data_IF_842087844907
#
_entry.id   IF_842087844907
#
_cell.length_a   1.000
_cell.length_b   1.000
_cell.length_c   1.000
_cell.angle_alpha   90.00
_cell.angle_beta   90.00
_cell.angle_gamma   90.00
#
_symmetry.space_group_name_H-M   'P 1'
#
loop_
_entity.id
_entity.type
_entity.pdbx_description
1 polymer ?
#
# COMPACT_ATOMS: atom_id res chain seq x y z
N UNK A 1 19.41 21.37 4.22
CA UNK A 1 18.66 22.81 4.32
C UNK A 1 17.79 22.63 3.42
N UNK A 2 16.23 23.16 3.94
CA UNK A 2 15.38 23.01 2.84
C UNK A 2 15.10 24.57 2.69
N UNK A 3 14.94 24.35 1.55
CA UNK A 3 14.80 25.90 0.55
C UNK A 3 13.36 26.17 0.40
N UNK A 4 12.72 27.31 0.97
CA UNK A 4 11.09 27.79 1.07
C UNK A 4 11.05 28.80 -0.20
N UNK A 5 9.93 28.41 -0.72
CA UNK A 5 9.78 29.67 -1.60
C UNK A 5 9.16 30.96 -0.69
N UNK A 6 9.35 31.76 -0.78
CA UNK A 6 9.02 33.07 0.09
C UNK A 6 7.43 33.69 -0.67
N UNK A 7 7.21 33.74 -1.76
CA UNK A 7 6.23 33.89 -2.03
C UNK A 7 4.87 33.21 -1.51
N UNK A 8 4.96 31.94 -1.90
CA UNK A 8 3.85 31.15 -1.56
C UNK A 8 3.58 30.77 0.10
N UNK A 9 5.19 30.14 0.28
CA UNK A 9 5.32 29.95 1.63
C UNK A 9 5.27 28.30 2.02
N UNK A 10 4.38 27.89 0.76
CA UNK A 10 4.10 26.32 0.37
C UNK A 10 4.53 25.36 0.22
N UNK A 11 5.83 25.42 -0.81
CA UNK A 11 6.99 24.76 -2.22
C UNK A 11 8.01 24.88 -0.94
N UNK A 12 8.84 23.71 -0.99
CA UNK A 12 9.52 23.21 -0.28
C UNK A 12 10.58 22.69 -1.19
N UNK A 13 12.26 23.20 -1.28
CA UNK A 13 12.91 22.47 -1.96
C UNK A 13 14.15 21.63 -1.08
N UNK A 14 15.00 20.62 -1.66
CA UNK A 14 16.26 20.20 -0.95
C UNK A 14 17.22 20.98 -1.25
N UNK A 15 16.99 21.74 -2.39
CA UNK A 15 18.48 23.02 -2.48
C UNK A 15 17.98 23.94 -3.60
N UNK A 16 18.49 25.13 -3.64
CA UNK A 16 18.72 26.05 -4.70
C UNK A 16 18.62 26.03 -5.85
N UNK A 17 19.49 24.53 -6.49
CA UNK A 17 19.56 24.14 -7.57
C UNK A 17 17.84 23.73 -8.10
N UNK A 18 17.59 22.82 -6.78
CA UNK A 18 16.07 21.69 -7.02
C UNK A 18 15.12 23.44 -7.23
N UNK A 19 15.23 24.48 -6.52
CA UNK A 19 13.95 25.23 -6.55
C UNK A 19 14.09 26.15 -7.97
N UNK A 20 15.62 26.48 -8.84
CA UNK A 20 15.44 26.74 -9.76
C UNK A 20 15.35 25.73 -10.92
N UNK A 21 15.60 24.51 -10.51
CA UNK A 21 14.78 23.68 -11.63
C UNK A 21 13.43 23.26 -11.80
N UNK A 22 12.55 23.89 -10.86
CA UNK A 22 11.18 23.40 -10.47
C UNK A 22 10.37 24.92 -10.62
N UNK A 23 10.95 26.25 -10.33
CA UNK A 23 11.20 27.44 -11.24
C UNK A 23 10.11 27.81 -12.12
N UNK A 24 10.29 26.96 -13.59
CA UNK A 24 9.28 27.35 -14.69
C UNK A 24 7.86 26.93 -14.34
N UNK A 25 7.89 25.60 -13.68
CA UNK A 25 6.74 25.22 -13.37
C UNK A 25 6.16 25.91 -12.21
N UNK A 26 6.40 25.87 -11.11
CA UNK A 26 6.12 26.64 -9.90
C UNK A 26 5.70 28.08 -10.15
N UNK A 27 6.21 28.49 -10.88
CA UNK A 27 6.08 30.27 -11.18
C UNK A 27 4.36 30.62 -11.52
N UNK A 28 3.83 29.19 -12.40
CA UNK A 28 2.58 29.12 -12.66
C UNK A 28 1.47 28.54 -11.50
N UNK A 29 1.97 27.67 -10.72
CA UNK A 29 1.26 27.36 -9.99
C UNK A 29 1.19 28.24 -8.71
N UNK A 30 2.61 28.80 -8.22
CA UNK A 30 2.44 29.51 -7.05
C UNK A 30 1.54 30.60 -6.48
N UNK A 31 0.65 31.05 -7.45
CA UNK A 31 0.00 31.97 -6.84
C UNK A 31 -1.62 31.18 -6.12
N UNK A 32 -1.74 30.60 -7.47
CA UNK A 32 -2.98 29.60 -6.75
C UNK A 32 -2.96 28.34 -5.93
N UNK A 33 -1.61 28.09 -5.57
CA UNK A 33 -1.07 27.11 -4.34
C UNK A 33 -1.22 27.73 -2.97
N UNK A 34 -0.92 29.29 -3.14
CA UNK A 34 -1.41 30.10 -1.86
C UNK A 34 -2.85 30.39 -1.79
N UNK A 35 -3.41 30.70 -2.62
CA UNK A 35 -4.57 31.06 -2.86
C UNK A 35 -5.40 29.54 -2.21
N UNK A 36 -5.33 28.62 -2.59
CA UNK A 36 -5.98 27.23 -1.85
C UNK A 36 -5.62 27.53 -0.54
N UNK A 37 -4.45 27.55 0.07
CA UNK A 37 -4.06 27.29 1.74
C UNK A 37 -4.90 28.54 2.61
N UNK A 38 -5.15 29.93 1.85
CA UNK A 38 -6.16 30.47 2.29
C UNK A 38 -7.08 30.95 2.34
N UNK A 39 -7.65 30.18 1.92
CA UNK A 39 -9.03 29.62 1.48
C UNK A 39 -9.29 28.48 2.48
N UNK A 40 -8.47 27.73 2.81
CA UNK A 40 -8.86 26.37 3.40
C UNK A 40 -8.31 27.00 4.91
N UNK A 41 -7.66 28.03 4.98
CA UNK A 41 -6.89 28.52 6.49
C UNK A 41 -5.99 26.80 7.05
N UNK A 42 -5.54 26.31 6.10
CA UNK A 42 -4.87 25.05 6.63
C UNK A 42 -5.55 24.16 7.12
N UNK A 43 -6.94 24.42 7.23
CA UNK A 43 -7.50 23.30 8.22
C UNK A 43 -8.20 22.42 7.30
N UNK A 44 -8.46 22.19 6.08
CA UNK A 44 -8.49 20.98 5.29
C UNK A 44 -6.90 20.20 4.39
N UNK A 45 -7.04 19.46 3.97
CA UNK A 45 -6.33 18.37 3.44
C UNK A 45 -5.90 19.11 1.71
N UNK A 46 -4.87 20.08 1.28
CA UNK A 46 -4.89 20.60 0.71
C UNK A 46 -4.06 19.67 -0.82
N UNK A 47 -3.87 18.26 -0.48
CA UNK A 47 -3.12 17.87 -1.19
C UNK A 47 -3.45 17.29 -2.63
N UNK A 48 -4.87 16.94 -2.42
CA UNK A 48 -5.46 16.90 -4.24
C UNK A 48 -5.61 17.43 -4.72
N UNK A 49 -6.05 19.49 -4.24
CA UNK A 49 -5.86 20.35 -4.88
C UNK A 49 -4.86 20.98 -5.17
N UNK A 50 -3.68 20.90 -4.72
CA UNK A 50 -2.30 21.30 -5.10
C UNK A 50 -1.68 20.23 -6.28
N UNK A 51 -2.00 18.99 -6.37
CA UNK A 51 -2.13 18.45 -7.31
C UNK A 51 -2.52 18.75 -8.68
N UNK A 52 -3.34 18.86 -8.54
CA UNK A 52 -4.36 19.49 -9.40
C UNK A 52 -4.19 20.86 -10.56
N UNK A 53 -3.78 21.87 -9.35
CA UNK A 53 -2.99 22.58 -9.81
C UNK A 53 -1.66 22.79 -10.51
N UNK A 54 -1.26 21.79 -10.11
CA UNK A 54 0.32 21.58 -10.40
C UNK A 54 0.03 21.00 -12.14
N UNK A 55 -0.95 19.96 -12.38
CA UNK A 55 -1.38 19.36 -13.58
C UNK A 55 -1.91 20.49 -14.43
N UNK A 56 -2.37 21.29 -13.96
CA UNK A 56 -3.20 22.25 -14.76
C UNK A 56 -1.72 23.34 -15.09
N UNK A 57 -1.07 24.08 -14.19
CA UNK A 57 0.62 24.40 -14.66
C UNK A 57 0.98 23.86 -15.65
N UNK A 58 1.49 22.30 -15.49
CA UNK A 58 2.37 21.42 -16.67
C UNK A 58 1.64 21.88 -17.99
N UNK A 59 0.35 21.91 -17.84
CA UNK A 59 -0.66 22.09 -19.19
C UNK A 59 -0.39 23.49 -19.39
N UNK A 60 -0.24 24.44 -18.86
CA UNK A 60 0.01 26.07 -19.32
C UNK A 60 1.83 25.84 -19.85
N UNK A 61 2.36 25.38 -19.23
CA UNK A 61 3.73 25.32 -19.61
C UNK A 61 4.30 24.62 -21.03
N UNK A 62 3.45 23.27 -20.96
CA UNK A 62 3.52 22.76 -22.66
C UNK A 62 2.80 23.72 -23.51
N UNK A 63 1.75 24.92 -23.12
CA UNK A 63 1.12 25.51 -24.31
C UNK A 63 1.74 27.06 -24.67
N UNK A 64 2.54 27.06 -23.75
CA UNK A 64 3.69 28.00 -23.94
C UNK A 64 4.65 28.25 -24.75
N UNK A 65 5.36 26.37 -24.44
CA UNK A 65 6.25 26.14 -24.95
C UNK A 65 6.58 25.37 -26.52
N UNK A 66 4.85 25.24 -26.64
CA UNK A 66 4.40 25.10 -28.00
C UNK A 66 4.01 26.42 -28.86
N UNK A 67 3.63 27.22 -28.34
CA UNK A 67 3.61 28.74 -28.97
C UNK A 67 5.10 29.28 -28.96
N UNK A 68 6.18 28.78 -28.30
CA UNK A 68 7.58 29.57 -28.30
C UNK A 68 8.33 28.95 -29.96
N UNK A 69 7.56 27.70 -30.37
CA UNK A 69 8.39 27.43 -31.15
C UNK A 69 9.48 26.02 -30.52
N UNK A 70 9.31 25.73 -29.57
CA UNK A 70 10.34 24.93 -28.33
C UNK A 70 9.66 23.55 -28.77
N UNK A 71 10.10 22.97 -30.05
CA UNK A 71 10.02 21.60 -29.73
C UNK A 71 10.07 20.68 -28.98
N UNK A 72 9.83 19.54 -29.25
CA UNK A 72 9.93 18.41 -28.10
C UNK A 72 11.44 18.20 -27.23
N UNK A 73 11.23 18.05 -26.01
CA UNK A 73 12.80 17.36 -25.06
C UNK A 73 12.81 16.20 -26.11
N UNK A 74 13.26 16.03 -27.14
CA UNK A 74 13.82 14.42 -27.05
C UNK A 74 15.03 14.31 -26.37
N UNK A 75 15.20 13.30 -25.34
CA UNK A 75 16.24 12.98 -24.65
C UNK A 75 16.39 11.52 -25.52
N UNK A 76 17.61 11.30 -25.57
CA UNK A 76 18.14 10.33 -25.98
C UNK A 76 18.10 9.29 -24.93
N UNK A 77 17.18 8.15 -25.44
CA UNK A 77 17.93 7.21 -24.89
C UNK A 77 19.26 6.43 -24.59
N UNK A 78 19.82 6.46 -23.45
CA UNK A 78 21.31 5.88 -23.81
C UNK A 78 20.89 4.44 -23.79
N UNK A 79 22.00 4.27 -24.48
CA UNK A 79 21.68 2.69 -24.82
C UNK A 79 22.20 1.56 -23.65
N UNK A 80 21.57 0.73 -23.01
CA UNK A 80 21.86 0.23 -22.12
C UNK A 80 21.72 0.75 -20.54
N UNK A 81 19.84 1.96 -20.77
CA UNK A 81 19.20 2.51 -19.43
C UNK A 81 17.95 2.00 -19.77
N UNK A 82 17.34 1.46 -18.22
CA UNK A 82 15.94 1.45 -18.66
C UNK A 82 15.32 1.65 -19.50
N UNK A 83 14.38 1.81 -19.60
CA UNK A 83 13.30 3.07 -20.48
C UNK A 83 12.99 3.77 -19.44
N UNK A 84 13.27 4.90 -19.39
CA UNK A 84 12.82 6.25 -18.60
C UNK A 84 12.10 7.07 -19.32
N UNK A 85 11.11 7.02 -18.75
CA UNK A 85 9.40 7.98 -19.17
C UNK A 85 9.91 9.17 -18.88
N UNK A 86 10.67 10.07 -19.76
CA UNK A 86 10.41 11.32 -19.44
C UNK A 86 9.29 12.05 -20.11
N UNK A 87 8.48 13.14 -19.32
CA UNK A 87 8.07 13.92 -19.70
C UNK A 87 6.53 13.48 -20.16
N UNK A 88 5.75 13.27 -19.24
CA UNK A 88 4.18 12.84 -19.15
C UNK A 88 3.82 14.40 -19.69
N UNK A 89 2.87 14.26 -20.63
CA UNK A 89 1.92 15.35 -21.37
C UNK A 89 0.85 15.15 -20.72
N UNK A 90 -0.32 16.76 -20.74
CA UNK A 90 -1.12 16.81 -20.61
C UNK A 90 -2.28 15.82 -21.12
N UNK A 91 -1.89 15.81 -22.23
CA UNK A 91 -2.45 14.52 -23.29
C UNK A 91 -2.67 13.34 -22.55
N UNK A 92 -1.24 13.01 -22.23
CA UNK A 92 -1.49 11.52 -21.51
C UNK A 92 -2.57 11.60 -20.65
N UNK A 93 -2.85 12.76 -19.18
CA UNK A 93 -3.70 13.05 -18.71
C UNK A 93 -4.87 12.73 -18.92
N UNK A 94 -5.14 13.16 -20.05
CA UNK A 94 -6.57 13.37 -20.65
C UNK A 94 -7.06 12.12 -21.09
N UNK A 95 -6.21 10.67 -21.38
CA UNK A 95 -6.43 9.92 -21.93
C UNK A 95 -7.04 8.97 -20.47
N UNK A 96 -6.32 9.18 -19.37
CA UNK A 96 -7.01 8.44 -18.14
C UNK A 96 -8.43 8.89 -17.69
N UNK A 97 -9.14 7.44 -17.41
CA UNK A 97 -10.27 7.04 -16.93
C UNK A 97 -11.10 8.18 -15.93
N UNK A 98 -12.29 8.82 -16.08
CA UNK A 98 -12.36 9.55 -14.77
C UNK A 98 -13.61 8.92 -14.08
N UNK A 99 -13.78 8.06 -14.91
CA UNK A 99 -15.54 7.05 -14.22
C UNK A 99 -16.23 8.77 -13.65
N UNK A 100 -16.92 9.51 -13.79
CA UNK A 100 -17.68 10.53 -13.13
C UNK A 100 -18.55 10.27 -13.20
N UNK A 101 -19.30 9.42 -14.24
CA UNK A 101 -20.93 9.10 -14.49
C UNK A 101 -21.09 7.94 -13.39
N UNK A 102 -20.33 6.92 -13.29
CA UNK A 102 -20.20 6.00 -11.74
C UNK A 102 -20.19 6.15 -10.58
N UNK A 103 -19.81 7.96 -10.48
CA UNK A 103 -19.60 8.32 -9.10
C UNK A 103 -20.86 8.29 -8.47
N UNK A 104 -20.81 8.28 -7.07
CA UNK A 104 -22.35 8.96 -6.28
C UNK A 104 -22.53 10.35 -6.22
N UNK A 105 -23.78 10.79 -6.34
CA UNK A 105 -23.93 12.33 -6.67
C UNK A 105 -23.28 13.39 -5.45
N UNK A 106 -23.26 12.41 -4.25
CA UNK A 106 -22.76 13.66 -3.22
C UNK A 106 -20.77 13.49 -3.13
N UNK A 107 -20.16 12.41 -4.16
CA UNK A 107 -19.36 12.72 -4.49
C UNK A 107 -19.07 13.87 -5.74
N UNK A 108 -19.61 13.88 -6.84
CA UNK A 108 -19.69 14.64 -7.50
C UNK A 108 -19.79 16.23 -7.31
N UNK A 109 -20.95 16.50 -6.08
CA UNK A 109 -21.21 17.67 -5.72
C UNK A 109 -19.73 18.28 -4.94
N UNK A 110 -19.38 17.40 -4.12
CA UNK A 110 -17.80 17.77 -4.00
C UNK A 110 -17.13 18.27 -4.65
N UNK A 111 -16.57 17.70 -5.96
CA UNK A 111 -15.74 17.85 -6.91
C UNK A 111 -16.27 18.94 -7.78
N UNK A 112 -17.47 18.78 -8.09
CA UNK A 112 -18.20 20.44 -8.77
C UNK A 112 -17.86 21.60 -7.77
N UNK A 113 -17.90 21.39 -6.49
CA UNK A 113 -17.40 22.87 -5.37
C UNK A 113 -16.18 22.89 -5.82
N UNK A 114 -15.30 21.98 -5.80
CA UNK A 114 -13.68 22.41 -6.72
C UNK A 114 -13.44 22.25 -7.73
N UNK A 115 -13.99 22.43 -8.38
CA UNK A 115 -14.12 22.60 -9.75
C UNK A 115 -14.43 23.89 -10.00
N UNK A 116 -15.49 24.52 -9.56
CA UNK A 116 -15.84 25.71 -9.31
C UNK A 116 -14.67 26.48 -9.03
N UNK A 117 -14.34 25.87 -7.87
CA UNK A 117 -13.04 27.18 -7.36
C UNK A 117 -11.80 27.23 -8.28
N UNK A 118 -11.27 26.20 -8.63
CA UNK A 118 -10.23 26.25 -9.80
C UNK A 118 -10.40 26.81 -11.33
N UNK A 119 -11.66 26.29 -11.77
CA UNK A 119 -11.92 26.73 -12.97
C UNK A 119 -11.58 28.51 -13.29
N UNK A 120 -11.79 29.23 -12.38
CA UNK A 120 -11.50 30.83 -11.64
C UNK A 120 -10.08 30.98 -11.33
N UNK A 121 -9.17 30.07 -11.49
CA UNK A 121 -7.52 30.15 -11.38
C UNK A 121 -7.01 30.30 -12.52
N UNK A 122 -6.02 31.31 -12.50
CA UNK A 122 -4.94 31.38 -13.94
C UNK A 122 -4.72 30.41 -14.96
N UNK A 123 -4.26 28.85 -13.81
CA UNK A 123 -3.96 27.64 -14.65
C UNK A 123 -4.96 27.08 -15.19
N UNK A 124 -5.72 27.27 -15.10
CA UNK A 124 -7.30 26.95 -15.73
C UNK A 124 -7.78 27.46 -17.06
N UNK A 125 -6.68 28.46 -17.40
CA UNK A 125 -6.74 29.41 -18.43
C UNK A 125 -7.65 28.63 -19.81
N UNK A 126 -8.54 28.46 -20.66
CA UNK A 126 -9.10 27.75 -21.76
C UNK A 126 -9.69 26.44 -20.97
N UNK A 127 -10.24 26.38 -19.84
CA UNK A 127 -10.68 25.62 -19.73
C UNK A 127 -12.31 25.76 -18.84
N UNK A 128 -13.65 25.20 -19.51
CA UNK A 128 -14.46 25.00 -18.62
C UNK A 128 -14.82 24.39 -16.90
N UNK A 129 -15.54 24.80 -16.35
CA UNK A 129 -16.44 23.88 -15.50
C UNK A 129 -16.10 22.49 -15.12
N UNK A 130 -16.83 21.84 -16.21
CA UNK A 130 -16.62 20.71 -16.83
C UNK A 130 -15.36 20.03 -16.81
N UNK A 131 -14.51 20.22 -17.82
CA UNK A 131 -13.08 20.29 -18.19
C UNK A 131 -12.59 19.84 -16.63
N UNK A 132 -12.76 20.92 -16.07
CA UNK A 132 -11.83 20.70 -14.29
C UNK A 132 -12.68 19.56 -13.94
N UNK A 133 -13.84 19.48 -14.18
CA UNK A 133 -14.66 18.27 -13.22
C UNK A 133 -14.30 16.98 -13.26
N UNK A 134 -14.03 17.02 -14.87
CA UNK A 134 -13.43 15.51 -15.44
C UNK A 134 -12.32 15.48 -15.22
N UNK A 135 -11.03 16.43 -14.56
CA UNK A 135 -10.23 16.45 -14.36
C UNK A 135 -10.21 16.06 -12.84
N UNK A 136 -10.75 16.41 -12.13
CA UNK A 136 -10.77 16.41 -10.75
C UNK A 136 -10.89 14.81 -10.05
N UNK A 137 -12.11 14.23 -11.28
CA UNK A 137 -12.57 12.71 -11.15
C UNK A 137 -11.40 12.02 -11.18
N UNK A 138 -10.56 12.19 -12.81
CA UNK A 138 -9.31 11.03 -13.82
C UNK A 138 -8.87 11.69 -12.44
N UNK A 139 -7.82 12.52 -11.64
CA UNK A 139 -6.99 12.08 -10.42
C UNK A 139 -7.53 11.12 -9.61
N UNK A 140 -8.51 11.76 -8.89
CA UNK A 140 -8.80 10.74 -7.83
C UNK A 140 -8.80 9.61 -8.16
N UNK A 141 -9.10 8.89 -9.20
CA UNK A 141 -9.31 7.67 -10.03
C UNK A 141 -7.88 6.90 -10.37
N UNK A 142 -6.84 8.07 -10.40
CA UNK A 142 -5.27 7.31 -11.29
C UNK A 142 -4.51 8.00 -9.97
N UNK A 143 -4.57 8.55 -9.11
CA UNK A 143 -3.58 8.42 -8.32
C UNK A 143 -2.91 7.99 -7.31
N UNK A 144 -1.43 7.49 -7.27
CA UNK A 144 -0.77 6.99 -6.34
C UNK A 144 -0.50 7.21 -5.47
N UNK A 145 -0.66 6.62 -4.07
CA UNK A 145 -0.09 7.09 -2.60
C UNK A 145 1.45 7.02 -2.91
N UNK A 146 2.12 7.73 -2.19
CA UNK A 146 3.33 7.32 -2.17
C UNK A 146 3.67 7.21 -0.94
N UNK A 147 4.13 5.94 -0.50
CA UNK A 147 4.89 5.49 1.11
C UNK A 147 5.80 5.37 1.49
N UNK A 148 5.96 6.08 2.55
CA UNK A 148 7.70 5.34 2.98
C UNK A 148 7.77 4.08 3.62
N UNK A 149 8.54 3.01 4.21
CA UNK A 149 8.64 1.85 4.51
C UNK A 149 7.98 1.51 5.85
N UNK A 150 7.02 2.56 6.17
CA UNK A 150 6.29 2.58 7.52
C UNK A 150 5.15 2.55 7.21
N UNK A 151 5.00 2.90 5.92
CA UNK A 151 3.46 2.55 5.23
C UNK A 151 2.89 4.55 5.26
N UNK A 152 3.56 5.34 5.72
CA UNK A 152 3.10 6.88 5.58
C UNK A 152 3.07 7.39 4.94
N UNK A 153 1.58 8.03 4.48
CA UNK A 153 1.38 8.49 2.86
C UNK A 153 1.99 9.57 3.26
N UNK A 154 3.96 9.96 1.98
CA UNK A 154 4.46 11.34 1.70
C UNK A 154 4.09 11.98 0.60
N UNK A 155 3.41 11.37 0.14
CA UNK A 155 2.63 12.44 -1.23
C UNK A 155 1.99 11.59 -1.91
N UNK A 156 1.49 12.26 -3.19
CA UNK A 156 0.59 11.43 -4.05
C UNK A 156 1.28 11.62 -5.49
N UNK A 157 1.33 10.67 -6.15
CA UNK A 157 2.08 11.12 -7.87
C UNK A 157 0.59 10.44 -8.81
N UNK A 158 0.75 11.67 -9.94
CA UNK A 158 -0.33 10.92 -10.85
C UNK A 158 0.22 10.37 -12.24
N UNK A 159 0.83 8.99 -12.46
CA UNK A 159 1.54 8.33 -13.19
C UNK A 159 0.96 7.82 -14.39
N UNK A 160 0.64 9.16 -15.38
CA UNK A 160 -0.56 9.21 -16.76
C UNK A 160 0.17 8.14 -17.88
N UNK A 161 1.47 8.03 -18.06
CA UNK A 161 2.28 7.40 -19.13
C UNK A 161 3.12 5.90 -18.24
N UNK A 162 2.24 5.36 -17.37
CA UNK A 162 2.23 3.68 -17.13
C UNK A 162 0.80 3.66 -16.46
N UNK A 163 -0.06 3.00 -17.33
CA UNK A 163 -1.15 2.90 -17.15
C UNK A 163 -1.00 1.60 -16.75
N UNK A 164 -1.02 1.12 -15.56
CA UNK A 164 -0.86 -0.13 -14.85
C UNK A 164 -1.81 -0.97 -13.94
N UNK A 165 -2.57 -1.58 -14.63
CA UNK A 165 -3.60 -2.18 -14.22
C UNK A 165 -4.18 -2.90 -12.94
N UNK A 166 -4.81 -3.48 -12.41
CA UNK A 166 -4.96 -4.36 -11.20
C UNK A 166 -4.88 -5.54 -11.39
N UNK A 167 -3.97 -6.63 -10.51
CA UNK A 167 -4.49 -7.70 -10.68
C UNK A 167 -4.22 -7.76 -9.06
N UNK A 168 -5.38 -8.74 -8.04
CA UNK A 168 -4.93 -9.45 -6.82
C UNK A 168 -3.77 -10.47 -6.67
N UNK A 169 -2.87 -10.78 -7.81
CA UNK A 169 -1.82 -11.87 -8.52
C UNK A 169 -0.51 -10.54 -9.42
N UNK A 170 -0.53 -9.93 -8.83
CA UNK A 170 0.37 -8.72 -9.12
C UNK A 170 1.55 -9.59 -10.30
N UNK A 171 2.25 -9.11 -11.00
CA UNK A 171 3.29 -9.18 -11.35
C UNK A 171 4.39 -8.52 -11.22
N UNK A 172 3.95 -7.09 -11.06
CA UNK A 172 4.55 -5.88 -11.03
C UNK A 172 4.50 -5.26 -9.12
N UNK A 173 6.14 -4.80 -8.65
CA UNK A 173 5.86 -4.05 -7.85
C UNK A 173 6.02 -2.63 -7.84
N UNK A 174 5.41 -1.32 -7.23
CA UNK A 174 5.59 0.20 -7.32
C UNK A 174 6.66 0.33 -6.21
N UNK A 175 8.07 1.00 -7.00
CA UNK A 175 8.77 1.77 -5.77
C UNK A 175 9.29 2.98 -6.13
N UNK A 176 8.98 3.81 -5.21
CA UNK A 176 9.44 4.84 -5.04
C UNK A 176 10.81 5.50 -4.92
N UNK A 177 11.67 6.21 -5.79
CA UNK A 177 13.10 6.74 -5.28
C UNK A 177 13.26 7.76 -5.39
N UNK A 178 13.09 8.81 -4.18
CA UNK A 178 13.26 10.08 -4.32
C UNK A 178 11.74 10.82 -5.27
N UNK A 179 12.25 11.49 -6.16
CA UNK A 179 11.08 12.14 -6.91
C UNK A 179 11.02 11.01 -8.26
N UNK A 180 11.22 9.76 -8.14
CA UNK A 180 11.15 8.52 -9.09
C UNK A 180 10.11 7.40 -9.13
N UNK A 181 9.34 6.95 -9.87
CA UNK A 181 9.47 6.01 -9.63
C UNK A 181 9.46 4.77 -10.48
N UNK A 182 9.84 3.66 -9.85
CA UNK A 182 10.27 2.15 -10.64
C UNK A 182 9.31 1.23 -10.64
N UNK A 183 8.87 0.55 -11.36
CA UNK A 183 8.06 -0.47 -11.74
C UNK A 183 8.71 -1.63 -11.90
N UNK A 184 8.33 -2.75 -11.02
CA UNK A 184 9.77 -3.48 -10.91
C UNK A 184 9.25 -4.95 -10.99
N UNK A 185 9.38 -6.03 -11.55
CA UNK A 185 9.11 -7.68 -11.82
C UNK A 185 9.13 -8.28 -10.97
N UNK A 186 8.17 -8.95 -10.14
CA UNK A 186 8.52 -9.62 -8.59
C UNK A 186 7.83 -10.95 -9.28
N UNK A 187 7.87 -11.50 -10.45
CA UNK A 187 7.47 -12.52 -10.84
C UNK A 187 8.40 -12.92 -12.17
N UNK A 188 8.43 -14.00 -12.89
CA UNK A 188 8.73 -14.16 -14.19
C UNK A 188 7.55 -14.03 -15.01
N UNK A 189 7.64 -13.06 -16.44
CA UNK A 189 6.74 -12.57 -17.16
C UNK A 189 6.80 -12.92 -18.49
N UNK A 190 5.87 -13.08 -19.27
CA UNK A 190 5.98 -13.66 -20.85
C UNK A 190 6.07 -12.18 -21.73
N UNK A 191 6.59 -12.65 -22.46
CA UNK A 191 6.15 -11.48 -24.01
C UNK A 191 4.47 -11.73 -24.52
N UNK A 192 4.15 -10.31 -24.28
CA UNK A 192 2.89 -9.83 -24.27
C UNK A 192 1.84 -9.58 -23.06
N UNK A 193 2.68 -10.48 -22.12
CA UNK A 193 2.04 -10.51 -20.54
C UNK A 193 1.77 -8.99 -20.01
N UNK A 194 0.17 -9.29 -19.61
CA UNK A 194 0.22 -7.65 -19.32
C UNK A 194 0.89 -7.33 -18.07
N UNK A 195 1.46 -5.98 -17.73
CA UNK A 195 2.06 -5.73 -16.53
C UNK A 195 0.88 -4.86 -15.40
N UNK A 196 1.18 -5.79 -14.57
CA UNK A 196 0.26 -5.71 -13.42
C UNK A 196 0.51 -5.47 -11.95
N UNK A 197 0.06 -3.88 -11.13
CA UNK A 197 0.05 -4.27 -9.72
C UNK A 197 -0.89 -4.22 -8.84
N UNK A 198 -1.06 -3.91 -7.49
CA UNK A 198 -1.54 -3.76 -6.79
C UNK A 198 -2.47 -2.89 -6.41
N UNK A 199 -3.85 -2.84 -6.05
CA UNK A 199 -4.48 -1.38 -5.48
C UNK A 199 -5.20 -1.37 -4.25
N UNK A 200 -4.87 -2.74 -3.82
CA UNK A 200 -5.70 -2.88 -2.40
C UNK A 200 -4.91 -3.98 -1.78
N UNK A 201 -5.05 -4.15 -0.51
CA UNK A 201 -4.79 -5.34 0.38
C UNK A 201 -4.89 -6.88 -0.13
N UNK A 202 -3.65 -7.13 -0.72
CA UNK A 202 -3.97 -8.56 -1.20
C UNK A 202 -4.46 -9.62 -0.28
N UNK A 203 -4.48 -9.99 1.18
CA UNK A 203 -4.53 -10.28 2.52
C UNK A 203 -6.05 -10.44 2.63
N UNK A 204 -7.05 -9.14 2.00
CA UNK A 204 -8.46 -9.03 1.86
C UNK A 204 -9.17 -10.47 1.21
N UNK A 205 -10.28 -10.96 2.09
CA UNK A 205 -11.12 -11.28 0.86
C UNK A 205 -11.96 -10.79 -0.57
N UNK A 206 -12.00 -12.01 -1.50
CA UNK A 206 -12.40 -11.42 -2.42
C UNK A 206 -13.59 -10.18 -2.44
N UNK A 207 -14.59 -10.56 -1.79
CA UNK A 207 -15.75 -9.87 -2.04
C UNK A 207 -15.21 -8.47 -1.21
N UNK A 208 -14.31 -8.50 -0.21
CA UNK A 208 -13.89 -7.15 0.50
C UNK A 208 -12.79 -6.62 -0.37
N UNK A 209 -12.26 -7.13 -1.17
CA UNK A 209 -11.24 -6.60 -2.18
C UNK A 209 -12.16 -5.42 -3.52
N UNK A 210 -13.28 -6.69 -4.02
CA UNK A 210 -14.39 -6.05 -5.16
C UNK A 210 -14.40 -5.20 -4.37
N UNK A 211 -15.08 -4.48 -3.39
CA UNK A 211 -15.94 -3.35 -2.77
C UNK A 211 -15.16 -2.25 -2.93
N UNK A 212 -13.99 -2.38 -2.40
CA UNK A 212 -13.05 -1.67 -2.33
C UNK A 212 -12.49 -1.06 -3.55
N UNK A 213 -12.19 -1.88 -5.00
CA UNK A 213 -11.64 -1.65 -5.64
C UNK A 213 -13.48 -0.67 -6.45
N UNK A 214 -14.25 -1.21 -6.39
CA UNK A 214 -15.67 -0.66 -6.89
C UNK A 214 -15.46 0.76 -6.30
N UNK A 215 -15.08 1.02 -4.74
CA UNK A 215 -15.83 2.39 -4.30
C UNK A 215 -15.12 3.39 -4.43
N UNK A 216 -13.65 2.71 -4.75
CA UNK A 216 -12.42 3.91 -5.57
C UNK A 216 -11.90 3.77 -6.89
N UNK A 217 -12.13 2.95 -7.45
CA UNK A 217 -11.81 3.11 -8.82
C UNK A 217 -12.96 2.74 -9.79
N UNK A 218 -14.36 2.06 -9.14
CA UNK A 218 -15.18 1.82 -10.13
C UNK A 218 -15.23 0.81 -11.32
N UNK A 219 -14.48 -0.25 -10.76
CA UNK A 219 -14.46 -1.75 -11.66
C UNK A 219 -14.50 -2.71 -10.89
N UNK A 220 -15.28 -3.98 -11.14
CA UNK A 220 -15.45 -5.09 -10.66
C UNK A 220 -14.17 -6.04 -11.35
N UNK A 221 -12.82 -5.98 -10.44
CA UNK A 221 -12.11 -7.17 -10.42
C UNK A 221 -12.14 -8.51 -11.36
N UNK A 222 -11.62 -8.83 -12.51
CA UNK A 222 -11.87 -9.72 -12.98
C UNK A 222 -10.40 -10.47 -12.92
N UNK A 223 -9.67 -10.15 -12.72
CA UNK A 223 -8.28 -11.40 -12.76
C UNK A 223 -8.15 -12.68 -12.01
N UNK A 224 -7.66 -13.72 -12.51
CA UNK A 224 -7.32 -15.08 -12.31
C UNK A 224 -7.86 -15.47 -10.59
N UNK A 225 -7.27 -14.52 -9.51
CA UNK A 225 -7.67 -14.92 -8.39
C UNK A 225 -9.00 -14.43 -8.09
N UNK A 226 -9.59 -13.51 -8.28
CA UNK A 226 -11.06 -13.21 -8.38
C UNK A 226 -11.82 -14.09 -8.95
N UNK A 227 -11.40 -14.26 -10.56
CA UNK A 227 -12.64 -15.69 -11.00
C UNK A 227 -12.03 -17.07 -10.86
N UNK A 228 -11.19 -17.30 -9.75
CA UNK A 228 -11.23 -18.59 -9.71
C UNK A 228 -11.93 -19.56 -8.86
N UNK A 229 -12.84 -20.53 -9.33
CA UNK A 229 -13.97 -20.85 -9.38
C UNK A 229 -13.64 -22.23 -8.46
N UNK A 230 -12.76 -22.34 -7.64
CA UNK A 230 -11.79 -23.60 -7.12
C UNK A 230 -12.67 -23.31 -5.60
N UNK A 231 -13.27 -24.88 -4.99
CA UNK A 231 -14.10 -24.80 -3.65
C UNK A 231 -13.11 -24.54 -2.59
N UNK A 232 -11.71 -24.66 -2.76
CA UNK A 232 -10.64 -24.45 -1.93
C UNK A 232 -9.52 -23.71 -2.23
N UNK A 233 -10.05 -22.39 -3.09
CA UNK A 233 -9.36 -20.95 -3.89
C UNK A 233 -8.90 -20.66 -2.36
N UNK A 234 -7.70 -19.71 -2.77
CA UNK A 234 -7.21 -18.79 -2.10
C UNK A 234 -8.24 -17.75 -0.66
N UNK A 235 -8.90 -17.33 -1.65
CA UNK A 235 -10.31 -16.47 -1.10
C UNK A 235 -11.57 -17.33 -0.27
N UNK A 236 -11.50 -18.45 -0.72
CA UNK A 236 -12.13 -19.16 -0.08
C UNK A 236 -11.49 -19.44 1.81
N UNK A 237 -10.38 -19.72 1.43
CA UNK A 237 -9.32 -20.59 3.06
C UNK A 237 -9.30 -18.66 3.54
N UNK A 238 -9.61 -17.33 3.50
CA UNK A 238 -9.18 -16.23 3.64
C UNK A 238 -11.00 -15.65 4.46
N UNK A 239 -11.76 -16.62 4.26
CA UNK A 239 -12.81 -15.94 4.82
C UNK A 239 -13.34 -17.78 5.77
N UNK A 240 -12.75 -19.13 5.18
CA UNK A 240 -13.48 -20.16 5.36
C UNK A 240 -13.41 -20.50 7.04
N UNK A 241 -13.52 -21.37 7.25
CA UNK A 241 -13.82 -22.29 8.35
C UNK A 241 -12.58 -23.60 8.84
N UNK A 242 -11.94 -23.70 10.09
CA UNK A 242 -11.53 -24.71 10.18
C UNK A 242 -12.47 -26.45 10.35
N UNK A 243 -11.90 -27.39 10.16
CA UNK A 243 -12.91 -28.66 10.07
C UNK A 243 -12.40 -28.99 11.76
N UNK A 244 -14.12 -29.14 12.54
CA UNK A 244 -13.49 -29.64 13.57
C UNK A 244 -13.79 -31.14 14.07
N UNK A 245 -13.89 -32.11 13.08
CA UNK A 245 -13.50 -33.37 12.75
C UNK A 245 -11.94 -33.96 13.41
N UNK A 246 -12.26 -34.53 14.32
CA UNK A 246 -10.79 -35.08 14.50
C UNK A 246 -9.69 -35.61 13.60
N UNK A 247 -8.76 -35.22 13.89
CA UNK A 247 -7.34 -35.52 12.72
C UNK A 247 -7.64 -35.41 11.36
N UNK A 248 -8.84 -34.00 11.26
CA UNK A 248 -9.21 -33.59 9.64
C UNK A 248 -8.76 -32.19 9.77
N UNK A 249 -7.96 -31.79 9.00
CA UNK A 249 -7.43 -30.41 8.80
C UNK A 249 -7.69 -29.50 7.57
N UNK A 250 -8.89 -29.96 7.36
CA UNK A 250 -9.84 -29.42 5.87
C UNK A 250 -10.46 -28.23 6.41
N UNK A 251 -10.76 -27.49 5.23
CA UNK A 251 -11.79 -25.96 4.86
C UNK A 251 -13.30 -26.57 5.08
N UNK A 252 -13.82 -26.03 5.54
CA UNK A 252 -14.78 -25.60 5.36
C UNK A 252 -15.76 -24.35 5.06
N UNK A 253 -16.24 -24.34 3.55
CA UNK A 253 -16.15 -22.70 3.19
C UNK A 253 -17.09 -21.96 3.59
N UNK A 254 -17.18 -20.50 3.50
CA UNK A 254 -17.77 -19.72 3.82
C UNK A 254 -19.58 -19.76 3.89
N UNK A 255 -19.96 -20.05 2.43
CA UNK A 255 -20.72 -20.42 2.01
C UNK A 255 -21.34 -21.83 1.97
N UNK A 256 -20.76 -22.69 2.74
CA UNK A 256 -20.94 -24.01 2.98
C UNK A 256 -21.50 -24.31 4.18
N UNK A 257 -21.57 -25.66 4.05
CA UNK A 257 -21.73 -26.31 5.95
C UNK A 257 -20.57 -27.63 5.99
N UNK A 258 -20.37 -28.19 5.02
CA UNK A 258 -19.25 -29.59 5.12
C UNK A 258 -17.86 -28.79 4.32
N UNK A 259 -17.29 -29.44 5.15
CA UNK A 259 -15.63 -30.20 5.22
C UNK A 259 -15.49 -30.49 3.61
N UNK A 260 -14.42 -30.09 3.08
CA UNK A 260 -14.03 -30.80 1.64
C UNK A 260 -13.34 -31.89 1.79
N UNK A 261 -12.60 -32.25 2.85
CA UNK A 261 -11.09 -33.32 2.76
C UNK A 261 -12.76 -34.20 3.64
N UNK A 262 -13.28 -34.53 4.64
CA UNK A 262 -13.43 -34.81 5.10
C UNK A 262 -15.37 -35.38 4.87
N UNK A 263 -15.94 -34.17 4.37
CA UNK A 263 -17.64 -34.25 4.39
C UNK A 263 -18.32 -33.77 5.26
N UNK A 264 -17.67 -33.76 6.87
CA UNK A 264 -17.92 -33.76 8.14
C UNK A 264 -18.82 -32.27 7.59
N UNK A 265 -20.72 -32.27 8.49
CA UNK A 265 -21.12 -31.13 8.10
C UNK A 265 -21.55 -30.49 9.83
N UNK A 266 -21.46 -29.19 9.50
CA UNK A 266 -21.87 -28.23 10.87
C UNK A 266 -23.32 -27.29 10.28
N UNK A 267 -23.60 -26.86 11.88
CA UNK A 267 -24.44 -25.84 11.79
C UNK A 267 -23.75 -24.86 11.22
N UNK A 268 -24.71 -24.22 9.79
CA UNK A 268 -24.64 -22.76 9.75
C UNK A 268 -24.71 -21.68 10.93
N UNK A 269 -25.32 -21.75 11.88
CA UNK A 269 -25.30 -20.70 12.82
C UNK A 269 -24.68 -20.79 13.82
N UNK A 270 -23.99 -22.36 13.90
CA UNK A 270 -22.55 -22.00 14.62
C UNK A 270 -21.45 -21.51 13.73
N UNK A 271 -21.40 -21.34 12.49
CA UNK A 271 -20.42 -21.11 12.04
C UNK A 271 -20.44 -19.50 11.75
N UNK A 272 -21.52 -18.91 11.54
CA UNK A 272 -22.09 -17.61 11.18
C UNK A 272 -21.58 -17.12 12.93
N UNK A 273 -21.97 -17.41 14.48
CA UNK A 273 -22.00 -16.89 15.27
C UNK A 273 -20.21 -16.84 15.56
N UNK A 274 -19.44 -17.94 15.23
CA UNK A 274 -17.80 -18.18 15.63
C UNK A 274 -17.16 -16.68 14.67
N UNK A 275 -17.94 -16.59 13.30
CA UNK A 275 -17.20 -15.55 12.74
C UNK A 275 -17.67 -14.26 12.76
N UNK A 276 -19.06 -14.16 13.33
CA UNK A 276 -19.52 -12.92 14.12
C UNK A 276 -18.72 -12.65 15.61
N UNK A 277 -18.88 -13.53 16.47
CA UNK A 277 -17.86 -13.21 17.64
C UNK A 277 -16.74 -12.66 17.63
N UNK A 278 -15.83 -13.41 16.60
CA UNK A 278 -14.42 -13.27 16.62
C UNK A 278 -14.37 -11.49 15.59
N UNK A 279 -14.91 -11.44 14.56
CA UNK A 279 -15.64 -10.10 14.27
C UNK A 279 -15.30 -9.16 15.26
N UNK A 280 -16.03 -9.19 16.23
CA UNK A 280 -16.67 -8.55 17.15
C UNK A 280 -15.60 -8.10 18.04
N UNK A 281 -14.81 -9.16 18.84
CA UNK A 281 -13.50 -8.82 19.46
C UNK A 281 -12.11 -8.32 18.54
N UNK A 282 -12.21 -8.50 17.34
CA UNK A 282 -11.02 -8.13 16.02
C UNK A 282 -11.37 -6.31 16.33
N UNK A 283 -12.72 -6.01 16.14
CA UNK A 283 -12.93 -4.74 16.44
C UNK A 283 -13.20 -3.91 17.17
N UNK A 284 -13.09 -4.39 18.72
CA UNK A 284 -12.73 -4.08 19.98
C UNK A 284 -11.41 -3.81 20.01
N UNK A 285 -10.38 -4.44 19.49
CA UNK A 285 -9.39 -4.55 19.90
C UNK A 285 -8.19 -3.66 18.87
N UNK A 286 -9.38 -3.04 17.39
CA UNK A 286 -9.02 -2.19 16.51
C UNK A 286 -9.28 -0.86 17.60
N UNK A 287 -10.67 -0.54 18.21
CA UNK A 287 -11.01 0.42 18.84
C UNK A 287 -10.30 0.60 19.99
N UNK A 288 -9.75 -0.16 21.00
CA UNK A 288 -8.72 0.03 21.75
C UNK A 288 -7.18 0.42 21.62
N UNK A 289 -7.22 -0.17 20.10
CA UNK A 289 -5.58 0.54 19.82
C UNK A 289 -6.15 2.08 19.41
N UNK A 290 -6.86 2.50 18.40
CA UNK A 290 -7.49 3.86 18.46
C UNK A 290 -7.50 4.66 18.99
N UNK A 291 -7.63 3.91 20.55
CA UNK A 291 -8.03 5.35 21.79
C UNK A 291 -6.36 5.21 22.58
N UNK A 292 -5.19 4.05 21.97
CA UNK A 292 -4.02 3.84 22.58
C UNK A 292 -3.80 3.03 24.00
N UNK A 293 -5.17 2.16 23.83
CA UNK A 293 -4.93 1.04 24.84
C UNK A 293 -4.41 -0.04 24.19
N UNK A 294 -2.95 -0.50 24.02
CA UNK A 294 -2.27 -0.96 23.20
C UNK A 294 -2.53 -2.37 24.06
N UNK A 295 -2.56 -2.30 25.66
CA UNK A 295 -3.00 -3.51 26.35
C UNK A 295 -3.84 -4.60 26.13
N UNK A 296 -5.25 -3.41 26.77
CA UNK A 296 -6.59 -3.82 25.98
C UNK A 296 -6.38 -4.25 24.34
N UNK A 297 -6.12 -3.65 23.44
CA UNK A 297 -6.34 -4.34 22.19
C UNK A 297 -5.63 -5.84 22.16
N UNK A 298 -4.35 -6.07 22.90
CA UNK A 298 -3.72 -7.05 22.35
C UNK A 298 -3.99 -8.55 23.42
N UNK A 299 -5.39 -7.95 24.72
CA UNK A 299 -5.73 -8.87 25.17
C UNK A 299 -6.92 -9.38 24.08
N UNK A 300 -7.49 -8.44 23.40
CA UNK A 300 -8.66 -8.94 22.57
C UNK A 300 -8.16 -9.74 21.53
N UNK A 301 -7.05 -9.49 20.65
CA UNK A 301 -6.98 -10.08 19.71
C UNK A 301 -5.94 -11.42 19.99
N UNK A 302 -5.33 -11.27 21.43
CA UNK A 302 -5.14 -12.95 22.14
C UNK A 302 -6.99 -13.50 22.22
N UNK A 303 -7.33 -13.23 23.12
CA UNK A 303 -9.06 -14.10 22.82
C UNK A 303 -9.33 -14.59 22.44
N UNK A 304 -9.27 -13.47 20.65
CA UNK A 304 -9.81 -14.19 19.65
C UNK A 304 -9.20 -15.14 18.60
N UNK A 305 -7.52 -15.41 18.85
CA UNK A 305 -7.24 -16.59 18.78
C UNK A 305 -7.08 -17.61 19.74
N UNK A 306 -7.32 -17.41 20.78
CA UNK A 306 -7.62 -18.77 21.68
C UNK A 306 -8.99 -19.04 21.53
N UNK A 307 -9.87 -18.16 21.27
CA UNK A 307 -11.57 -19.15 21.16
C UNK A 307 -11.81 -19.19 20.07
N UNK A 308 -11.28 -18.56 18.97
CA UNK A 308 -11.49 -19.15 17.46
C UNK A 308 -10.16 -19.89 16.52
N UNK A 309 -9.32 -19.45 17.44
CA UNK A 309 -8.06 -19.88 16.23
C UNK A 309 -7.96 -21.77 15.92
N UNK A 310 -9.19 -22.35 16.55
CA UNK A 310 -9.14 -23.96 16.03
C UNK A 310 -10.47 -23.64 15.08
N UNK A 311 -11.53 -22.54 14.99
CA UNK A 311 -12.70 -22.73 14.44
C UNK A 311 -12.25 -22.17 12.44
N UNK A 312 -11.99 -20.81 12.97
CA UNK A 312 -11.28 -20.22 11.85
C UNK A 312 -10.51 -20.81 10.87
N UNK A 313 -10.53 -21.03 9.53
CA UNK A 313 -9.45 -21.79 9.02
C UNK A 313 -8.06 -20.63 8.85
N UNK A 314 -6.73 -21.72 9.27
CA UNK A 314 -5.36 -21.41 9.14
C UNK A 314 -5.30 -20.08 8.91
N UNK A 315 -5.65 -19.56 7.62
CA UNK A 315 -5.37 -18.10 6.29
C UNK A 315 -6.63 -17.65 6.71
N UNK A 316 -7.59 -17.56 7.83
CA UNK A 316 -8.26 -16.80 7.60
C UNK A 316 -7.56 -15.08 8.11
N UNK A 317 -8.94 -14.09 7.22
CA UNK A 317 -8.20 -12.98 7.74
C UNK A 317 -7.91 -12.73 9.20
N UNK A 318 -9.10 -12.63 9.89
CA UNK A 318 -9.07 -12.45 11.03
C UNK A 318 -7.80 -12.61 12.21
N UNK A 319 -7.56 -13.78 12.07
CA UNK A 319 -6.07 -14.37 12.78
C UNK A 319 -4.66 -14.40 12.15
N UNK A 320 -5.03 -13.81 10.76
CA UNK A 320 -3.74 -13.26 10.07
C UNK A 320 -3.58 -11.79 10.63
N UNK A 321 -4.51 -10.92 10.69
CA UNK A 321 -4.38 -9.61 10.83
C UNK A 321 -3.99 -9.95 12.81
N UNK A 322 -4.66 -10.56 13.74
CA UNK A 322 -4.28 -10.77 15.04
C UNK A 322 -3.21 -11.26 15.06
N UNK A 323 -2.81 -12.09 14.56
CA UNK A 323 -0.96 -12.42 14.32
C UNK A 323 -0.65 -11.10 14.59
N UNK A 324 -0.55 -10.22 13.55
CA UNK A 324 0.35 -8.78 13.33
C UNK A 324 -0.01 -8.37 14.67
N UNK A 325 -1.01 -8.04 15.17
CA UNK A 325 -1.09 -6.89 16.26
C UNK A 325 -0.38 -7.56 17.18
N UNK A 326 -0.36 -9.29 17.55
CA UNK A 326 0.37 -9.67 18.48
C UNK A 326 1.19 -9.59 18.82
N UNK A 327 2.25 -9.56 17.53
CA UNK A 327 3.63 -9.68 17.11
C UNK A 327 3.94 -8.11 17.95
N UNK A 328 3.27 -7.24 17.24
CA UNK A 328 3.96 -5.92 17.97
C UNK A 328 3.16 -5.47 19.19
N UNK A 329 2.47 -6.15 19.82
CA UNK A 329 2.11 -6.00 21.06
C UNK A 329 3.33 -6.78 22.00
N UNK A 330 3.63 -7.82 21.87
CA UNK A 330 4.54 -8.72 22.86
C UNK A 330 5.59 -7.95 22.65
N UNK A 331 6.14 -7.29 21.31
CA UNK A 331 7.27 -6.68 21.30
C UNK A 331 7.61 -5.42 22.14
N UNK A 332 6.12 -4.66 22.54
CA UNK A 332 6.01 -3.61 23.12
C UNK A 332 6.10 -4.37 24.73
N UNK A 333 5.91 -5.25 24.85
CA UNK A 333 6.25 -6.03 26.49
C UNK A 333 6.96 -6.55 26.81
N UNK A 334 8.17 -6.37 25.85
CA UNK A 334 9.21 -7.23 26.12
C UNK A 334 9.20 -8.78 25.74
N UNK A 335 8.19 -9.34 25.70
CA UNK A 335 7.89 -10.36 25.11
C UNK A 335 8.32 -11.56 24.07
N UNK A 336 9.59 -11.44 23.67
CA UNK A 336 10.04 -11.46 21.82
C UNK A 336 10.00 -13.48 21.73
N UNK A 337 9.51 -14.39 22.80
CA UNK A 337 9.20 -15.46 22.60
C UNK A 337 7.45 -15.06 22.10
N UNK A 338 6.72 -15.11 22.62
CA UNK A 338 5.58 -14.70 21.99
C UNK A 338 5.48 -13.98 20.94
N UNK A 339 6.22 -12.97 20.88
CA UNK A 339 6.23 -12.67 19.42
C UNK A 339 6.79 -13.17 18.10
N UNK A 340 8.16 -14.18 18.32
CA UNK A 340 8.19 -14.71 17.19
C UNK A 340 7.58 -15.98 16.86
N UNK A 341 6.44 -16.21 18.06
CA UNK A 341 5.34 -17.49 17.68
C UNK A 341 4.40 -16.60 16.73
N UNK A 342 3.83 -15.34 16.54
CA UNK A 342 2.79 -14.89 16.37
C UNK A 342 3.51 -14.61 14.58
N UNK A 343 4.80 -13.86 14.63
CA UNK A 343 5.62 -13.62 13.57
C UNK A 343 5.54 -14.94 12.51
N UNK A 344 6.00 -16.41 12.93
CA UNK A 344 6.11 -17.33 12.19
C UNK A 344 4.89 -17.88 11.43
N UNK A 345 3.69 -17.65 12.25
CA UNK A 345 2.07 -18.23 12.09
C UNK A 345 1.82 -16.97 11.29
N UNK A 346 2.40 -15.18 11.00
CA UNK A 346 1.72 -14.56 10.47
C UNK A 346 2.19 -14.96 8.94
N UNK A 347 3.83 -14.86 9.04
CA UNK A 347 4.81 -15.73 7.37
C UNK A 347 4.04 -16.70 6.98
N UNK A 348 3.44 -17.58 7.61
CA UNK A 348 2.86 -19.07 7.10
C UNK A 348 1.76 -18.47 6.58
N UNK A 349 1.01 -17.24 6.99
CA UNK A 349 -0.19 -16.69 6.29
C UNK A 349 0.13 -15.97 5.04
N UNK A 350 1.41 -15.05 5.13
CA UNK A 350 1.23 -14.05 3.95
C UNK A 350 2.33 -14.53 2.82
N UNK A 351 2.78 -15.99 2.64
CA UNK A 351 3.55 -16.55 1.80
C UNK A 351 2.67 -16.97 0.85
N UNK A 352 1.39 -17.41 1.41
CA UNK A 352 0.55 -18.22 0.91
C UNK A 352 -0.34 -17.45 -0.35
N UNK A 353 -0.15 -16.20 0.75
CA UNK A 353 -1.22 -14.98 -0.18
C UNK A 353 -0.72 -13.67 -1.54
N UNK A 354 0.48 -13.30 -0.76
CA UNK A 354 1.04 -12.37 -1.45
C UNK A 354 2.85 -13.38 -2.57
N UNK A 355 2.52 -12.63 -3.41
CA UNK A 355 4.06 -12.93 -4.39
C UNK A 355 5.06 -12.93 -3.61
N UNK A 356 5.71 -13.80 -3.74
CA UNK A 356 6.90 -14.64 -3.29
C UNK A 356 8.42 -13.25 -2.98
N UNK A 357 7.93 -12.37 -3.62
CA UNK A 357 9.03 -10.95 -3.69
C UNK A 357 7.94 -9.88 -3.33
N UNK A 358 7.26 -9.93 -2.29
CA UNK A 358 6.52 -8.72 -2.23
C UNK A 358 7.29 -8.05 -0.91
N UNK A 359 6.85 -6.70 -1.03
CA UNK A 359 7.62 -5.69 0.34
C UNK A 359 6.41 -6.19 1.75
N UNK A 360 5.48 -6.39 1.87
CA UNK A 360 4.56 -7.20 2.63
C UNK A 360 5.58 -8.37 3.53
N UNK A 361 5.85 -9.22 2.60
CA UNK A 361 6.61 -10.69 3.18
C UNK A 361 8.07 -10.24 3.69
N UNK A 362 8.77 -9.46 3.21
CA UNK A 362 10.04 -8.94 3.54
C UNK A 362 9.68 -8.42 4.87
N UNK A 363 9.09 -7.09 5.34
CA UNK A 363 8.52 -6.76 6.40
C UNK A 363 8.30 -7.78 7.50
N UNK A 364 7.39 -8.96 7.82
CA UNK A 364 7.19 -10.00 8.42
C UNK A 364 8.16 -10.76 8.71
N UNK A 365 9.16 -10.56 7.38
CA UNK A 365 10.09 -11.81 7.83
C UNK A 365 11.77 -10.60 8.64
N UNK A 366 11.22 -9.43 8.89
CA UNK A 366 12.15 -8.25 9.35
C UNK A 366 11.80 -8.63 10.32
N UNK A 367 10.54 -8.09 10.87
CA UNK A 367 9.68 -7.97 12.06
C UNK A 367 10.46 -9.70 12.87
N UNK A 368 10.16 -10.61 12.49
CA UNK A 368 10.77 -11.84 12.84
C UNK A 368 11.93 -12.02 13.46
N UNK A 369 13.03 -11.68 11.91
CA UNK A 369 14.47 -11.36 12.35
C UNK A 369 14.59 -11.03 13.84
N UNK A 370 13.84 -9.65 13.65
CA UNK A 370 14.66 -8.41 14.95
C UNK A 370 13.60 -9.24 16.07
N UNK A 371 12.99 -9.97 16.54
CA UNK A 371 12.42 -10.33 17.41
C UNK A 371 13.08 -11.68 17.94
N UNK A 372 13.89 -12.53 17.02
CA UNK A 372 14.93 -13.66 17.09
C UNK A 372 16.08 -13.26 17.55
N UNK A 373 16.61 -12.06 17.11
CA UNK A 373 17.91 -11.51 17.74
C UNK A 373 17.74 -11.19 19.03
N UNK A 374 16.37 -10.36 19.47
CA UNK A 374 16.40 -10.20 20.78
C UNK A 374 16.57 -10.91 22.16
N UNK A 375 15.30 -12.51 21.68
CA UNK A 375 16.00 -13.61 22.45
C UNK A 375 17.34 -14.07 22.42
N UNK A 376 17.98 -14.44 21.02
CA UNK A 376 19.59 -14.63 21.44
C UNK A 376 20.04 -13.44 22.19
N UNK A 377 20.08 -12.16 22.15
CA UNK A 377 20.82 -11.25 22.86
C UNK A 377 20.05 -11.10 24.58
N UNK A 378 19.10 -11.75 24.79
CA UNK A 378 18.37 -11.76 26.22
C UNK A 378 18.52 -13.18 26.67
N UNK A 379 19.31 -14.28 26.23
CA UNK A 379 20.02 -15.53 26.22
C UNK A 379 20.84 -15.97 25.20
N UNK A 380 22.70 -15.90 24.98
CA UNK A 380 23.26 -16.20 23.95
C UNK A 380 23.48 -17.72 23.90
N UNK A 381 22.21 -18.67 24.67
CA UNK A 381 22.68 -19.92 24.93
C UNK A 381 21.45 -20.15 23.43
N UNK A 382 20.37 -19.43 22.82
CA UNK A 382 19.56 -19.70 22.26
C UNK A 382 20.14 -19.89 20.78
N UNK A 383 21.23 -20.20 20.73
CA UNK A 383 21.49 -20.56 18.44
C UNK A 383 20.90 -20.79 17.71
N UNK A 384 19.57 -21.16 18.42
CA UNK A 384 18.90 -21.60 16.72
C UNK A 384 17.68 -20.33 16.86
N UNK A 385 17.62 -19.28 17.72
CA UNK A 385 16.93 -18.40 17.92
C UNK A 385 18.34 -17.48 16.85
N UNK A 386 19.77 -17.25 17.03
CA UNK A 386 20.54 -16.59 16.28
C UNK A 386 20.24 -16.78 14.84
N UNK A 387 20.10 -18.20 14.39
CA UNK A 387 20.17 -18.84 12.99
C UNK A 387 18.66 -18.54 12.52
N UNK A 388 17.84 -18.53 13.13
CA UNK A 388 16.77 -18.29 12.73
C UNK A 388 16.46 -16.42 12.42
N UNK A 389 17.29 -15.97 13.22
CA UNK A 389 17.49 -14.37 12.99
C UNK A 389 17.73 -13.94 11.75
N UNK A 390 19.01 -14.94 11.47
CA UNK A 390 20.06 -14.49 10.45
C UNK A 390 19.12 -15.07 8.94
N UNK A 391 18.34 -16.42 9.26
CA UNK A 391 18.07 -16.47 8.13
C UNK A 391 16.57 -15.62 7.19
N UNK A 392 15.56 -15.19 8.46
CA UNK A 392 15.05 -14.39 8.08
C UNK A 392 15.20 -12.92 7.41
N UNK A 393 16.44 -13.16 8.24
CA UNK A 393 17.04 -11.50 7.95
C UNK A 393 17.45 -11.24 6.35
N UNK A 394 18.32 -12.49 5.87
CA UNK A 394 18.64 -12.68 4.51
C UNK A 394 17.44 -13.00 3.56
N UNK A 395 16.28 -13.65 4.21
CA UNK A 395 14.86 -13.41 3.38
C UNK A 395 14.72 -12.48 3.23
N UNK A 396 14.71 -11.33 3.90
CA UNK A 396 14.32 -9.77 3.69
C UNK A 396 14.88 -9.16 2.95
N UNK A 397 16.21 -9.18 3.04
CA UNK A 397 16.85 -8.33 2.53
C UNK A 397 16.98 -9.32 0.70
N UNK A 398 16.80 -9.85 0.29
CA UNK A 398 16.70 -11.29 -0.80
C UNK A 398 15.55 -10.33 -1.71
N UNK A 399 14.16 -9.97 -1.07
CA UNK A 399 12.87 -9.44 -1.35
C UNK A 399 13.49 -8.44 -1.57
N UNK A 400 13.55 -7.51 -0.68
CA UNK A 400 13.59 -6.31 -0.95
C UNK A 400 15.25 -5.77 -2.15
N UNK A 401 15.50 -6.37 -2.48
CA UNK A 401 16.64 -6.77 -3.47
C UNK A 401 15.23 -6.38 -4.88
N UNK A 402 14.81 -7.52 -4.96
CA UNK A 402 14.12 -7.76 -5.99
C UNK A 402 12.86 -6.42 -6.16
N UNK A 403 12.26 -6.24 -5.18
CA UNK A 403 11.47 -5.39 -4.95
C UNK A 403 11.57 -3.68 -5.57
N UNK A 404 12.79 -3.54 -4.55
CA UNK A 404 13.12 -1.68 -4.30
C UNK A 404 15.00 -1.55 -5.12
N UNK A 405 15.29 -3.39 -5.54
CA UNK A 405 16.91 -2.53 -5.36
C UNK A 405 17.88 -2.64 -4.36
N UNK A 406 18.98 -3.10 -4.69
CA UNK A 406 19.86 -2.77 -3.72
C UNK A 406 20.38 -1.53 -3.61
N UNK A 407 20.88 -0.37 -4.35
CA UNK A 407 20.99 0.79 -4.00
C UNK A 407 19.59 1.51 -3.48
N UNK A 408 18.29 1.35 -3.24
CA UNK A 408 17.27 1.90 -2.66
C UNK A 408 17.26 2.17 -0.93
N UNK A 409 17.27 3.17 -0.61
CA UNK A 409 17.07 3.37 0.89
C UNK A 409 16.55 1.97 1.73
N UNK A 410 15.47 1.67 1.07
CA UNK A 410 15.17 0.02 1.85
C UNK A 410 15.83 -0.81 2.40
N UNK A 411 16.49 -0.99 1.31
CA UNK A 411 17.74 -2.22 1.22
C UNK A 411 19.01 -1.74 1.65
N UNK A 412 19.38 -0.76 1.73
CA UNK A 412 20.30 -0.36 2.44
C UNK A 412 20.57 0.08 4.04
N UNK A 413 19.14 0.59 4.26
CA UNK A 413 19.14 0.99 5.44
C UNK A 413 19.04 -0.64 6.51
N UNK A 414 18.52 -1.45 6.07
CA UNK A 414 18.39 -2.76 6.81
C UNK A 414 19.67 -3.57 6.69
N UNK A 415 20.21 -3.44 5.35
CA UNK A 415 21.55 -3.80 5.32
C UNK A 415 22.44 -3.59 6.31
N UNK A 416 22.54 -2.08 6.47
CA UNK A 416 23.47 -1.66 7.98
C UNK A 416 22.74 -2.32 9.45
N UNK A 417 21.65 -2.88 9.27
CA UNK A 417 21.64 -2.82 10.83
C UNK A 417 22.50 -4.54 10.95
N UNK A 418 22.52 -5.70 9.72
CA UNK A 418 23.07 -6.72 9.52
C UNK A 418 24.74 -6.73 9.92
N UNK A 419 25.80 -5.89 9.40
CA UNK A 419 26.61 -5.82 9.70
C UNK A 419 27.24 -6.30 11.19
N UNK A 420 28.26 -7.68 11.29
CA UNK A 420 28.35 -8.05 12.71
C UNK A 420 28.67 -7.34 13.66
N UNK A 421 28.20 -6.18 14.14
CA UNK A 421 28.27 -5.15 15.21
C UNK A 421 26.74 -5.59 15.96
N UNK A 422 27.45 -5.62 17.42
CA UNK A 422 26.61 -5.94 18.58
C UNK A 422 26.08 -4.80 18.75
N UNK A 423 24.72 -4.08 18.03
CA UNK A 423 24.13 -2.91 18.42
C UNK A 423 23.08 -2.84 18.65
N UNK A 424 23.15 -2.68 20.10
CA UNK A 424 21.53 -2.20 20.76
C UNK A 424 20.69 -1.59 20.65
N UNK A 425 21.12 -1.20 19.02
CA UNK A 425 19.88 0.22 18.73
C UNK A 425 18.68 -0.01 17.65
N UNK A 426 19.13 -1.83 17.31
CA UNK A 426 17.97 -1.92 16.16
C UNK A 426 16.37 -1.42 16.64
N UNK A 427 15.81 -1.71 18.13
CA UNK A 427 14.32 -1.24 18.11
C UNK A 427 14.28 -0.06 18.46
N UNK A 428 15.11 0.96 18.10
CA UNK A 428 15.19 2.35 18.30
C UNK A 428 15.33 3.01 17.28
N UNK A 429 15.91 2.39 15.94
CA UNK A 429 15.54 2.62 14.63
C UNK A 429 14.75 2.84 13.90
N UNK A 430 13.81 1.78 13.95
CA UNK A 430 12.64 0.87 13.22
C UNK A 430 11.10 1.46 13.62
N UNK A 431 11.39 2.52 14.55
CA UNK A 431 10.01 3.23 15.04
C UNK A 431 9.06 2.26 15.61
N UNK A 432 9.33 0.93 16.13
CA UNK A 432 7.89 0.03 16.21
C UNK A 432 8.57 0.09 17.93
#
# INVERSE_FOLDING_TARGET
MKVKCEKCGIAWYCSEKCKQHALPLHALECQCARQVVQVTQGKSDTRGARMMIRVLAARQLELQQAEEGKGEPTAPAEQGSLPVWRGARFADVERLVSHVDAMPDEKIDKFRSIARGVSKMPVAAGLSEADVLQLVATLQCNSQGIVDLNHHKRGELLIAPADMNHSCSPNCFVAFHGNSVQFRTIKPIAEGEELTITYTDLYLPRDVRREKLLSSHYFHCGCDRCTDPAPDSLDVQLSGFACLSDGCDGLVPARGNACLSCGARYDPQMLEGAAVQATALYQEGLKSQGERDYKGAGEKFAQLVQQFGNHLHRRHTLLYNSFHHLMSASNAVSDPAAGASFARRAISCIEAVYPRYHSEVAMMHAALAQTEWQRFTNDPSLLTSQKAAIASFDRCLAILAVCYGKTHEAHTELSKLCAPTPCASLACRLGV
#
